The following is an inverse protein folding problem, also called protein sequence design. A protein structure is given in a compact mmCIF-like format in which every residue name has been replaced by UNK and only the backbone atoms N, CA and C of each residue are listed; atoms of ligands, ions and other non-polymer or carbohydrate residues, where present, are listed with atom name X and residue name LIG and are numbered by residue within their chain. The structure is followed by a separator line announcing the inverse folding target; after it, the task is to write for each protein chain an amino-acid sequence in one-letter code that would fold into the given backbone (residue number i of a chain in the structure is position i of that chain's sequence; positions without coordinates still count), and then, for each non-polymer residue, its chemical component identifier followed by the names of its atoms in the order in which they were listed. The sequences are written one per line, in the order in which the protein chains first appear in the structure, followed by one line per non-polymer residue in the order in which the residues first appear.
data_IF_019458326560
#
_entry.id   IF_019458326560
#
_cell.length_a   1.000
_cell.length_b   1.000
_cell.length_c   1.000
_cell.angle_alpha   90.00
_cell.angle_beta   90.00
_cell.angle_gamma   90.00
#
_symmetry.space_group_name_H-M   'P 1'
#
loop_
_entity.id
_entity.type
_entity.pdbx_description
1 polymer ?
#
# COMPACT_ATOMS: atom_id res chain seq x y z
N UNK A 1 12.69 -3.26 23.72
CA UNK A 1 13.53 -3.14 25.02
C UNK A 1 14.87 -2.24 25.06
N UNK A 2 15.27 -1.94 26.21
CA UNK A 2 16.38 -1.27 26.13
C UNK A 2 18.20 -2.50 25.92
N UNK A 3 18.86 -2.13 25.16
CA UNK A 3 20.03 -2.99 25.49
C UNK A 3 21.70 -1.97 25.21
N UNK A 4 22.40 -2.25 25.79
CA UNK A 4 23.59 -0.97 26.34
C UNK A 4 23.16 0.50 25.87
N UNK A 5 22.26 0.73 26.64
CA UNK A 5 21.37 1.55 26.93
C UNK A 5 21.04 2.46 25.61
N UNK A 6 20.97 1.38 24.52
CA UNK A 6 20.04 2.25 23.24
C UNK A 6 18.61 0.98 22.79
N UNK A 7 18.29 1.75 22.12
CA UNK A 7 16.54 0.84 22.00
C UNK A 7 17.07 -0.51 20.62
N UNK A 8 16.41 -1.73 21.52
CA UNK A 8 16.44 -2.39 20.53
C UNK A 8 15.02 -2.82 20.46
N UNK A 9 14.40 -2.37 19.24
CA UNK A 9 13.12 -2.91 18.17
C UNK A 9 13.10 -4.08 17.49
N UNK A 10 12.20 -4.95 18.37
CA UNK A 10 11.38 -6.20 17.62
C UNK A 10 9.78 -6.03 17.19
N UNK A 11 9.57 -6.68 16.28
CA UNK A 11 8.18 -6.62 15.56
C UNK A 11 8.10 -8.22 14.99
N UNK A 12 7.60 -8.71 15.55
CA UNK A 12 6.72 -10.23 15.10
C UNK A 12 5.51 -9.97 14.14
N UNK A 13 5.11 -10.78 13.16
CA UNK A 13 4.49 -11.08 12.28
C UNK A 13 4.21 -12.35 11.84
N UNK A 14 3.42 -13.09 12.65
CA UNK A 14 3.07 -14.79 12.77
C UNK A 14 4.59 -14.93 12.42
N UNK A 15 4.86 -15.43 11.41
CA UNK A 15 6.30 -16.60 11.45
C UNK A 15 7.35 -15.35 10.73
N UNK A 16 7.10 -13.90 10.76
CA UNK A 16 8.08 -13.14 10.65
C UNK A 16 8.33 -12.43 11.42
N UNK A 17 9.94 -12.28 11.43
CA UNK A 17 10.64 -11.33 12.76
C UNK A 17 11.25 -10.45 12.19
N UNK A 18 11.26 -8.48 12.77
CA UNK A 18 12.21 -8.15 12.00
C UNK A 18 12.51 -6.67 13.46
N UNK A 19 13.90 -7.01 13.39
CA UNK A 19 15.04 -6.41 14.48
C UNK A 19 15.63 -5.67 13.90
N UNK A 20 15.65 -4.56 14.98
CA UNK A 20 16.60 -3.47 14.60
C UNK A 20 17.22 -2.55 15.92
N UNK A 21 18.47 -2.39 15.57
CA UNK A 21 19.39 -2.04 16.74
C UNK A 21 20.39 -0.78 16.03
N UNK A 22 21.17 0.12 17.11
CA UNK A 22 22.28 0.81 16.62
C UNK A 22 23.42 0.16 16.86
N UNK A 23 23.41 -1.03 16.70
CA UNK A 23 25.20 -1.82 17.45
C UNK A 23 24.15 -3.01 16.48
N UNK A 24 25.52 -3.48 15.46
CA UNK A 24 25.45 -4.67 15.08
C UNK A 24 25.23 -5.79 15.60
N UNK A 25 26.46 -6.11 16.75
CA UNK A 25 26.60 -7.32 17.64
C UNK A 25 25.42 -7.23 18.09
N UNK A 26 24.46 -6.63 18.89
CA UNK A 26 23.36 -6.60 19.58
C UNK A 26 22.21 -7.54 18.91
N UNK A 27 22.34 -7.46 17.52
CA UNK A 27 21.66 -7.98 16.44
C UNK A 27 22.16 -9.70 16.07
N UNK A 28 23.78 -9.80 16.22
CA UNK A 28 24.23 -11.04 15.82
C UNK A 28 23.66 -11.77 17.11
N UNK A 29 23.89 -10.80 18.13
CA UNK A 29 23.65 -11.89 19.70
C UNK A 29 22.49 -11.92 19.40
N UNK A 30 21.21 -11.83 19.29
CA UNK A 30 19.80 -11.95 19.31
C UNK A 30 19.20 -12.87 18.40
N UNK A 31 19.94 -12.63 16.90
CA UNK A 31 20.01 -14.04 15.62
C UNK A 31 20.56 -15.29 16.55
N UNK A 32 21.67 -15.12 17.14
CA UNK A 32 22.15 -16.50 17.89
C UNK A 32 21.31 -16.85 18.72
N UNK A 33 20.92 -16.14 19.55
CA UNK A 33 20.22 -16.93 20.55
C UNK A 33 18.25 -17.63 19.65
N UNK A 34 18.04 -16.46 18.56
CA UNK A 34 17.28 -17.33 18.32
C UNK A 34 16.61 -18.47 17.88
N UNK A 35 18.39 -18.54 16.90
CA UNK A 35 18.69 -19.78 16.51
C UNK A 35 18.47 -21.08 17.16
N UNK A 36 18.75 -20.84 18.31
CA UNK A 36 19.47 -21.75 19.56
C UNK A 36 18.05 -21.80 20.07
N UNK A 37 17.30 -21.06 20.39
CA UNK A 37 15.68 -21.25 21.42
C UNK A 37 15.10 -22.12 20.15
N UNK A 38 15.28 -21.94 18.61
CA UNK A 38 13.53 -22.20 17.88
C UNK A 38 14.83 -23.44 17.03
N UNK A 39 15.83 -23.76 17.01
CA UNK A 39 16.43 -24.56 15.86
C UNK A 39 16.06 -25.95 15.73
N UNK A 40 15.16 -26.36 16.54
CA UNK A 40 14.13 -27.70 16.15
C UNK A 40 12.81 -27.65 15.41
N UNK A 41 12.43 -26.20 15.34
CA UNK A 41 10.83 -26.13 14.37
C UNK A 41 11.39 -24.99 13.65
N UNK A 42 12.12 -24.71 12.67
CA UNK A 42 12.34 -24.30 11.23
C UNK A 42 13.67 -23.59 11.79
N UNK A 43 14.74 -23.94 10.75
CA UNK A 43 15.94 -22.82 10.03
C UNK A 43 15.53 -21.14 10.39
N UNK A 44 15.92 -20.52 10.84
CA UNK A 44 16.19 -19.31 10.60
C UNK A 44 17.00 -18.46 10.03
N UNK A 45 16.12 -17.94 8.59
CA UNK A 45 17.19 -17.45 7.65
C UNK A 45 16.79 -16.17 8.08
N UNK A 46 17.99 -15.51 8.29
CA UNK A 46 18.48 -13.92 8.47
C UNK A 46 18.82 -13.44 7.37
N UNK A 47 18.06 -12.15 6.83
CA UNK A 47 18.65 -11.19 6.08
C UNK A 47 19.55 -9.89 7.02
N UNK A 48 20.61 -9.51 6.85
CA UNK A 48 20.97 -8.42 7.58
C UNK A 48 21.13 -7.26 6.25
N UNK A 49 21.50 -5.65 6.56
CA UNK A 49 21.77 -4.88 5.81
C UNK A 49 20.55 -3.95 6.05
N UNK A 50 20.95 -2.63 4.21
CA UNK A 50 19.57 -1.72 4.27
C UNK A 50 18.89 -1.82 4.09
N UNK A 51 18.46 -2.79 3.24
CA UNK A 51 17.27 -3.47 2.83
C UNK A 51 16.43 -4.89 2.49
N UNK A 52 15.09 -4.95 3.35
CA UNK A 52 14.81 -6.34 3.23
C UNK A 52 13.11 -6.21 3.07
N UNK A 53 12.98 -7.34 2.92
CA UNK A 53 12.04 -8.02 2.60
C UNK A 53 11.22 -8.11 3.70
N UNK A 54 9.86 -7.78 3.76
CA UNK A 54 8.94 -8.08 5.21
C UNK A 54 7.27 -7.65 4.33
N UNK A 55 6.71 -8.62 5.10
CA UNK A 55 5.20 -8.48 4.37
C UNK A 55 4.83 -8.65 3.36
N UNK A 56 5.24 -8.82 1.92
CA UNK A 56 5.48 -8.95 0.50
C UNK A 56 5.89 -6.95 -0.11
N UNK A 57 6.75 -6.27 1.46
CA UNK A 57 6.93 -5.12 0.76
C UNK A 57 8.24 -5.27 1.36
N UNK A 58 9.41 -4.64 0.18
CA UNK A 58 10.52 -4.00 0.30
C UNK A 58 11.09 -3.38 1.21
N UNK A 59 11.44 -2.75 2.23
CA UNK A 59 12.10 -1.65 3.13
C UNK A 59 13.32 -1.30 2.58
N UNK A 60 13.37 -0.52 2.14
CA UNK A 60 14.78 0.41 1.70
C UNK A 60 15.04 1.65 2.66
N UNK A 61 15.84 1.30 3.34
CA UNK A 61 16.90 2.28 4.38
C UNK A 61 18.02 2.73 4.28
N UNK A 62 18.51 2.23 2.87
CA UNK A 62 20.04 2.81 2.12
C UNK A 62 20.20 4.73 2.19
N UNK A 63 19.53 5.32 2.15
CA UNK A 63 19.15 6.65 2.38
C UNK A 63 18.79 7.31 3.92
N UNK A 64 20.23 7.85 4.74
CA UNK A 64 19.77 8.26 6.28
C UNK A 64 18.64 8.95 6.39
N UNK A 65 17.62 9.35 7.50
CA UNK A 65 16.67 9.62 7.73
C UNK A 65 15.27 9.31 6.93
N UNK A 66 15.42 8.24 6.09
CA UNK A 66 14.48 8.24 4.69
C UNK A 66 13.79 6.26 5.06
N UNK A 67 12.88 6.29 4.77
CA UNK A 67 12.13 4.69 4.57
C UNK A 67 11.92 4.70 3.69
N UNK A 68 12.08 4.25 2.22
CA UNK A 68 11.21 4.27 0.94
C UNK A 68 10.73 2.63 0.76
N UNK A 69 9.27 2.58 1.01
CA UNK A 69 8.67 1.35 0.55
C UNK A 69 8.36 1.14 -0.52
N UNK A 70 9.04 -0.47 -0.89
CA UNK A 70 8.84 -0.59 -2.75
C UNK A 70 7.57 -1.85 -2.49
N UNK A 71 6.65 -2.10 -3.16
CA UNK A 71 6.19 -3.13 -3.45
C UNK A 71 6.25 -3.81 -5.13
N UNK A 72 7.44 -3.45 -5.99
CA UNK A 72 7.24 -3.56 -7.26
C UNK A 72 7.09 -4.82 -8.08
N UNK A 73 7.07 -6.12 -7.15
CA UNK A 73 7.16 -7.77 -7.33
C UNK A 73 5.52 -7.79 -7.13
N UNK A 74 4.73 -7.09 -6.61
CA UNK A 74 3.27 -6.68 -6.58
C UNK A 74 2.58 -6.01 -8.11
N UNK A 75 3.51 -4.98 -8.21
CA UNK A 75 3.30 -4.29 -9.05
C UNK A 75 2.88 -4.70 -10.47
N UNK A 76 4.26 -5.22 -10.42
CA UNK A 76 4.55 -6.44 -11.85
C UNK A 76 3.60 -6.99 -12.09
N UNK A 77 3.05 -8.21 -11.02
CA UNK A 77 2.67 -9.37 -11.02
C UNK A 77 0.85 -8.95 -11.18
N UNK A 78 0.65 -7.39 -10.69
CA UNK A 78 -0.94 -7.11 -11.27
C UNK A 78 -0.90 -6.80 -12.46
N UNK A 79 0.25 -6.46 -13.04
CA UNK A 79 -0.04 -5.54 -14.61
C UNK A 79 0.39 -6.82 -15.61
N UNK A 80 1.22 -7.75 -15.19
CA UNK A 80 0.74 -9.27 -15.91
C UNK A 80 -0.02 -9.69 -15.99
N UNK A 81 -0.92 -10.18 -14.95
CA UNK A 81 -1.53 -10.63 -14.57
C UNK A 81 -3.23 -10.43 -15.13
N UNK A 82 -3.40 -9.21 -15.55
CA UNK A 82 -4.32 -8.36 -15.82
C UNK A 82 -4.99 -8.85 -17.18
N UNK A 83 -6.02 -8.98 -17.38
CA UNK A 83 -6.53 -9.23 -18.98
C UNK A 83 -6.34 -8.07 -19.89
N UNK A 84 -6.41 -6.56 -19.58
CA UNK A 84 -6.07 -6.25 -20.67
C UNK A 84 -4.80 -5.19 -20.20
N UNK A 85 -3.72 -5.46 -21.69
CA UNK A 85 -2.08 -4.85 -21.84
C UNK A 85 -2.25 -3.46 -22.21
N UNK A 86 -1.20 -3.13 -21.44
CA UNK A 86 -0.94 -1.33 -22.28
C UNK A 86 0.43 -1.42 -22.56
N UNK A 87 0.26 -0.70 -23.50
CA UNK A 87 1.77 -0.02 -24.56
C UNK A 87 2.71 0.72 -23.89
N UNK A 88 3.64 1.07 -23.60
CA UNK A 88 4.93 1.74 -23.06
C UNK A 88 4.61 3.51 -23.45
N UNK A 89 4.10 3.81 -24.55
CA UNK A 89 3.18 5.37 -24.52
C UNK A 89 1.65 5.33 -24.36
N UNK A 90 0.97 4.01 -23.73
CA UNK A 90 -0.13 4.19 -22.71
C UNK A 90 0.11 5.05 -21.69
N UNK A 91 -0.05 6.19 -21.49
CA UNK A 91 0.00 7.20 -20.60
C UNK A 91 -1.58 7.47 -19.84
N UNK A 92 -1.04 7.42 -18.40
CA UNK A 92 -2.66 8.03 -17.71
C UNK A 92 -1.88 8.80 -16.04
N UNK A 93 -2.30 9.96 -16.22
CA UNK A 93 -1.62 10.80 -15.08
C UNK A 93 -2.35 10.77 -14.24
N UNK A 94 -3.84 10.64 -14.18
CA UNK A 94 -5.12 10.67 -13.36
C UNK A 94 -5.19 9.24 -12.72
N UNK A 95 -5.64 8.74 -11.89
CA UNK A 95 -5.84 7.39 -11.48
C UNK A 95 -7.93 7.38 -11.53
N UNK A 96 -7.70 8.14 -11.21
CA UNK A 96 -9.53 8.25 -11.39
C UNK A 96 -9.72 9.39 -12.74
N UNK A 97 -11.06 9.48 -13.27
CA UNK A 97 -12.06 10.36 -14.24
C UNK A 97 -12.58 11.36 -13.28
N UNK A 98 -13.33 12.32 -13.79
CA UNK A 98 -14.34 12.82 -13.47
C UNK A 98 -15.39 12.28 -13.35
N UNK A 99 -15.91 11.22 -13.57
CA UNK A 99 -17.01 10.13 -13.23
C UNK A 99 -16.84 9.42 -12.20
N UNK A 100 -15.48 9.23 -11.19
CA UNK A 100 -15.48 8.54 -10.00
C UNK A 100 -16.70 8.50 -9.12
N UNK A 101 -17.17 9.41 -9.14
CA UNK A 101 -18.35 9.50 -7.85
C UNK A 101 -19.74 9.17 -8.98
N UNK A 102 -19.92 9.24 -9.91
CA UNK A 102 -20.99 8.58 -10.53
C UNK A 102 -21.51 7.52 -10.70
N UNK A 103 -23.09 7.60 -10.69
CA UNK A 103 -23.58 6.55 -10.95
C UNK A 103 -23.13 5.53 -11.79
N UNK A 104 -22.46 3.93 -11.61
CA UNK A 104 -22.23 3.36 -12.99
C UNK A 104 -23.20 3.03 -13.79
N UNK A 105 -23.23 3.07 -15.72
CA UNK A 105 -23.95 3.32 -16.25
C UNK A 105 -23.48 2.31 -16.88
N UNK A 106 -24.31 1.30 -17.84
CA UNK A 106 -24.30 0.16 -19.02
C UNK A 106 -24.64 -0.84 -18.01
N UNK A 107 -24.36 -2.50 -18.56
CA UNK A 107 -24.17 -3.56 -18.25
C UNK A 107 -23.83 -3.99 -17.51
N UNK A 108 -24.34 -4.87 -16.43
CA UNK A 108 -23.44 -5.80 -15.15
C UNK A 108 -22.35 -6.65 -16.01
N UNK A 109 -21.14 -6.48 -15.79
CA UNK A 109 -19.89 -7.28 -15.72
C UNK A 109 -20.63 -8.64 -16.51
N UNK A 110 -19.30 -9.70 -17.26
CA UNK A 110 -19.79 -11.19 -16.84
C UNK A 110 -19.01 -11.75 -15.51
N UNK A 111 -19.62 -12.97 -15.93
CA UNK A 111 -18.86 -13.88 -14.71
C UNK A 111 -17.10 -13.98 -14.55
N UNK A 112 -16.67 -13.57 -15.67
CA UNK A 112 -15.33 -13.91 -15.60
C UNK A 112 -14.77 -12.29 -15.51
N UNK A 113 -15.31 -11.43 -15.85
CA UNK A 113 -15.00 -9.95 -15.34
C UNK A 113 -15.46 -9.46 -14.27
N UNK A 114 -16.43 -9.95 -13.76
CA UNK A 114 -16.69 -10.24 -12.29
C UNK A 114 -15.87 -10.30 -10.75
N UNK A 115 -15.15 -11.58 -11.66
CA UNK A 115 -14.04 -12.36 -11.02
C UNK A 115 -12.73 -11.59 -11.00
N UNK A 116 -12.19 -11.12 -11.93
CA UNK A 116 -11.51 -10.12 -12.46
C UNK A 116 -10.86 -9.14 -11.50
N UNK A 117 -12.28 -8.60 -11.86
CA UNK A 117 -12.94 -6.95 -10.98
C UNK A 117 -12.42 -7.10 -9.83
N UNK A 118 -13.55 -8.32 -8.87
CA UNK A 118 -12.67 -8.36 -7.32
C UNK A 118 -11.75 -8.26 -6.73
N UNK A 119 -10.81 -9.60 -7.74
CA UNK A 119 -9.23 -9.94 -7.30
C UNK A 119 -8.86 -8.57 -7.70
N UNK A 120 -8.88 -7.72 -8.68
CA UNK A 120 -7.64 -6.38 -8.78
C UNK A 120 -8.37 -5.43 -7.90
N UNK A 121 -9.85 -5.40 -7.16
CA UNK A 121 -9.64 -3.92 -6.57
C UNK A 121 -9.53 -4.82 -5.58
N UNK A 122 -9.24 -5.95 -4.85
CA UNK A 122 -8.95 -6.69 -3.16
C UNK A 122 -7.28 -5.90 -3.33
N UNK A 123 -6.86 -6.61 -4.98
CA UNK A 123 -4.83 -6.52 -4.98
C UNK A 123 -4.67 -5.12 -4.59
N UNK A 124 -5.12 -4.07 -5.15
CA UNK A 124 -5.26 -2.47 -4.75
C UNK A 124 -5.07 -2.01 -3.78
N UNK A 125 -6.27 -2.73 -2.92
CA UNK A 125 -6.49 -2.67 -1.55
C UNK A 125 -5.50 -2.73 -0.57
N UNK A 126 -4.61 -4.19 -0.99
CA UNK A 126 -3.46 -4.26 -0.30
C UNK A 126 -2.51 -3.25 -0.59
N UNK A 127 -2.19 -2.55 -2.02
CA UNK A 127 -0.99 -2.33 -2.43
C UNK A 127 -1.57 -0.75 -1.99
N UNK A 128 -2.13 -0.36 -2.02
CA UNK A 128 -2.61 1.52 -1.37
C UNK A 128 -2.28 1.30 -0.14
N UNK A 129 -3.27 0.52 0.70
CA UNK A 129 -2.70 0.47 2.16
C UNK A 129 -1.08 1.22 2.77
N UNK A 130 -0.69 -0.37 1.71
CA UNK A 130 0.97 -0.17 2.30
C UNK A 130 2.34 0.71 1.75
N UNK A 131 1.63 1.07 0.18
CA UNK A 131 3.03 1.38 -0.72
C UNK A 131 2.20 2.80 -1.89
N UNK A 132 1.18 2.59 -2.25
CA UNK A 132 0.51 3.23 -3.06
C UNK A 132 -0.83 3.99 -2.65
N UNK A 133 -0.72 5.09 -1.75
CA UNK A 133 -1.68 5.77 -0.75
C UNK A 133 -2.39 6.80 -2.20
N UNK A 134 -1.60 7.19 -3.24
CA UNK A 134 -2.36 8.20 -4.55
C UNK A 134 -3.38 7.52 -4.49
N UNK A 135 -3.64 6.07 -5.07
CA UNK A 135 -5.07 5.50 -5.62
C UNK A 135 -5.59 5.05 -4.72
N UNK A 136 -6.00 5.57 -3.58
CA UNK A 136 -6.82 4.72 -2.21
C UNK A 136 -8.10 5.74 -2.33
N UNK A 137 -8.19 6.99 -2.70
CA UNK A 137 -9.73 7.35 -3.53
C UNK A 137 -10.51 6.46 -4.35
N UNK A 138 -9.87 6.29 -5.36
CA UNK A 138 -10.01 5.14 -6.58
C UNK A 138 -10.32 4.23 -6.18
N UNK A 139 -9.50 3.63 -5.37
CA UNK A 139 -9.85 1.71 -4.97
C UNK A 139 -11.12 1.73 -3.86
N UNK A 140 -11.30 2.67 -2.79
CA UNK A 140 -12.21 2.92 -1.97
C UNK A 140 -13.35 3.00 -2.60
N UNK A 141 -13.65 3.56 -3.93
CA UNK A 141 -14.91 3.52 -4.54
C UNK A 141 -15.14 2.43 -5.31
N UNK A 142 -13.95 2.27 -5.96
CA UNK A 142 -14.01 0.96 -6.73
C UNK A 142 -14.80 -0.35 -5.80
N UNK A 143 -14.36 -0.42 -4.59
CA UNK A 143 -14.88 -1.48 -3.42
C UNK A 143 -15.99 -0.92 -3.24
N UNK A 144 -16.25 0.07 -2.99
CA UNK A 144 -17.85 0.06 -3.08
C UNK A 144 -18.51 -0.62 -3.27
N UNK A 145 -18.58 -1.09 -5.30
CA UNK A 145 -18.96 -1.30 -6.00
C UNK A 145 -18.90 -2.96 -6.58
N UNK A 146 -17.76 -3.56 -5.54
CA UNK A 146 -17.92 -4.93 -5.62
C UNK A 146 -18.85 -5.49 -5.80
N UNK A 147 -20.03 -5.46 -5.19
CA UNK A 147 -20.86 -6.36 -5.26
C UNK A 147 -21.63 -6.67 -6.29
N UNK A 148 -21.99 -5.64 -7.57
CA UNK A 148 -22.42 -5.63 -8.49
C UNK A 148 -21.83 -4.80 -9.93
N UNK A 149 -20.73 -4.69 -9.99
CA UNK A 149 -19.80 -4.17 -11.34
C UNK A 149 -20.86 -4.10 -12.55
N UNK A 150 -20.50 -2.51 -13.27
CA UNK A 150 -20.86 -2.50 -14.73
C UNK A 150 -19.94 -2.57 -15.38
N UNK A 151 -20.50 -2.26 -16.52
CA UNK A 151 -19.18 -1.61 -17.84
C UNK A 151 -18.42 -0.43 -17.39
N UNK A 152 -19.15 0.74 -16.61
CA UNK A 152 -18.55 2.05 -16.34
C UNK A 152 -17.46 1.80 -14.77
N UNK A 153 -17.63 1.08 -13.92
CA UNK A 153 -16.61 0.33 -12.63
C UNK A 153 -15.82 -0.18 -13.74
N UNK A 154 -15.78 -1.04 -14.55
CA UNK A 154 -14.78 -1.81 -15.48
C UNK A 154 -13.97 -0.93 -16.31
N UNK A 155 -14.26 0.07 -16.85
CA UNK A 155 -13.37 1.47 -17.37
C UNK A 155 -12.78 2.17 -16.50
N UNK A 156 -13.37 2.42 -14.97
CA UNK A 156 -12.24 3.15 -13.90
C UNK A 156 -11.64 2.25 -13.55
N UNK A 157 -11.57 1.04 -13.52
CA UNK A 157 -10.39 -0.15 -13.07
C UNK A 157 -9.41 -0.02 -14.16
N UNK A 158 -10.13 0.20 -15.49
CA UNK A 158 -8.74 -0.33 -16.75
C UNK A 158 -7.94 1.29 -16.49
N UNK A 159 -8.58 2.24 -16.11
CA UNK A 159 -8.41 3.55 -15.99
C UNK A 159 -7.00 3.64 -14.79
N UNK A 160 -7.42 3.11 -13.84
CA UNK A 160 -6.55 2.85 -12.49
C UNK A 160 -5.18 2.08 -13.28
N UNK A 161 -5.83 1.02 -13.21
CA UNK A 161 -4.44 0.13 -14.23
C UNK A 161 -3.40 0.60 -15.13
N UNK A 162 -4.05 1.81 -15.57
CA UNK A 162 -3.46 2.18 -17.00
C UNK A 162 -2.64 3.21 -16.24
N UNK A 163 -2.96 3.96 -14.73
CA UNK A 163 -1.97 5.13 -14.17
C UNK A 163 -1.57 4.10 -13.47
N UNK A 164 -1.53 2.98 -12.98
CA UNK A 164 -0.39 2.40 -12.27
C UNK A 164 0.50 1.60 -13.15
N UNK A 165 0.57 1.28 -14.32
CA UNK A 165 1.12 0.92 -15.34
C UNK A 165 2.08 2.86 -15.67
N UNK A 166 1.59 3.48 -16.00
CA UNK A 166 2.21 4.99 -16.61
C UNK A 166 3.64 5.19 -14.76
N UNK A 167 2.98 4.67 -13.48
CA UNK A 167 3.72 4.94 -12.25
C UNK A 167 4.51 3.98 -11.89
N UNK A 168 4.68 2.65 -12.70
CA UNK A 168 5.27 1.39 -12.12
C UNK A 168 6.42 1.52 -11.33
N UNK A 169 6.88 2.60 -11.49
CA UNK A 169 8.31 2.91 -10.70
C UNK A 169 8.09 3.93 -9.50
N UNK A 170 6.86 4.38 -9.01
CA UNK A 170 6.91 5.22 -7.82
C UNK A 170 7.26 4.21 -6.73
N UNK A 171 7.58 5.12 -5.50
CA UNK A 171 7.80 4.39 -4.26
C UNK A 171 7.06 5.67 -3.34
N UNK A 172 6.45 4.73 -2.52
CA UNK A 172 6.47 5.79 -0.86
C UNK A 172 8.04 6.09 -0.13
N UNK A 173 8.29 7.10 -0.47
CA UNK A 173 8.93 7.51 0.80
C UNK A 173 8.79 8.27 1.93
N UNK A 174 8.95 8.16 3.24
CA UNK A 174 9.02 8.35 4.28
C UNK A 174 10.41 8.74 4.93
N UNK A 175 9.82 10.03 5.77
CA UNK A 175 11.03 10.72 6.79
C UNK A 175 10.41 11.31 7.89
N UNK A 176 11.23 11.53 9.10
CA UNK A 176 10.80 11.76 10.04
C UNK A 176 11.31 13.42 10.12
N UNK A 177 11.11 14.17 10.37
CA UNK A 177 11.74 15.21 11.03
C UNK A 177 11.59 15.71 12.85
N UNK A 178 10.29 14.80 13.67
CA UNK A 178 10.50 14.53 14.51
C UNK A 178 9.84 13.59 15.04
N UNK A 179 9.88 12.62 16.04
CA UNK A 179 8.88 11.27 15.88
C UNK A 179 8.22 11.56 16.82
N UNK A 180 7.68 12.79 17.90
CA UNK A 180 7.33 13.56 18.55
C UNK A 180 5.95 14.32 18.12
N UNK A 181 6.10 14.74 16.42
CA UNK A 181 5.11 15.13 16.18
C UNK A 181 4.47 14.23 15.07
N UNK A 182 3.14 14.21 15.19
CA UNK A 182 2.25 13.56 14.70
C UNK A 182 1.36 14.77 13.82
N UNK A 183 1.23 14.87 12.71
CA UNK A 183 0.42 15.80 11.75
C UNK A 183 -0.97 15.40 11.12
N UNK A 184 -2.01 15.95 10.85
CA UNK A 184 -2.87 15.20 10.19
C UNK A 184 -3.49 16.16 9.53
N UNK A 185 -3.57 15.65 8.32
CA UNK A 185 -4.45 16.83 7.31
C UNK A 185 -5.87 16.22 7.02
N UNK A 186 -6.42 16.84 7.30
CA UNK A 186 -8.40 16.85 6.96
C UNK A 186 -8.81 17.46 5.95
N UNK A 187 -9.90 16.74 4.50
CA UNK A 187 -10.28 17.57 4.14
C UNK A 187 -11.65 16.89 4.29
N UNK A 188 -12.77 16.95 3.79
CA UNK A 188 -13.69 17.76 3.34
C UNK A 188 -14.67 17.91 1.89
N UNK A 189 -15.53 17.21 1.69
CA UNK A 189 -16.33 17.26 0.77
C UNK A 189 -17.41 17.17 0.87
N UNK A 190 -18.10 18.28 0.37
CA UNK A 190 -19.71 18.71 0.87
C UNK A 190 -20.48 18.00 -0.46
N UNK A 191 -21.83 16.79 -0.32
CA UNK A 191 -22.27 16.28 -1.35
C UNK A 191 -22.22 15.84 -2.62
N UNK A 192 -20.88 15.44 -2.52
CA UNK A 192 -20.19 14.70 -3.74
C UNK A 192 -20.46 13.69 -4.46
N UNK A 193 -21.58 12.80 -3.53
CA UNK A 193 -21.66 11.45 -3.80
C UNK A 193 -23.39 11.94 -4.74
N UNK A 194 -23.57 11.00 -5.36
CA UNK A 194 -25.61 11.03 -5.96
C UNK A 194 -26.51 11.13 -4.88
N UNK A 195 -25.95 10.39 -4.05
CA UNK A 195 -27.01 10.19 -2.70
C UNK A 195 -26.58 11.64 -2.02
N UNK A 196 -26.23 12.80 -2.20
CA UNK A 196 -25.69 13.61 -1.52
C UNK A 196 -25.21 13.29 -0.33
N UNK A 197 -24.64 12.31 0.17
CA UNK A 197 -23.07 12.02 1.10
C UNK A 197 -22.26 12.82 1.30
N UNK A 198 -21.54 12.64 2.60
CA UNK A 198 -20.28 14.10 2.65
C UNK A 198 -18.91 12.97 2.24
N UNK A 199 -18.00 13.36 1.74
CA UNK A 199 -16.33 12.68 1.61
C UNK A 199 -15.48 13.68 2.39
N UNK A 200 -14.77 12.90 4.02
CA UNK A 200 -14.48 13.50 4.79
C UNK A 200 -13.25 12.50 4.13
N UNK A 201 -11.68 12.76 4.00
CA UNK A 201 -10.48 12.18 3.56
C UNK A 201 -9.86 12.70 5.19
N UNK A 202 -8.54 11.87 5.74
CA UNK A 202 -8.23 12.19 6.25
C UNK A 202 -6.13 11.96 6.41
N UNK A 203 -5.39 12.56 5.81
CA UNK A 203 -3.74 11.93 5.79
C UNK A 203 -2.95 12.31 7.12
N UNK A 204 -1.96 11.63 7.61
CA UNK A 204 -1.13 11.08 8.67
C UNK A 204 0.27 11.46 8.14
N UNK A 205 1.16 12.63 8.75
CA UNK A 205 2.33 11.75 9.16
C UNK A 205 2.89 12.61 9.67
N UNK A 206 4.45 12.19 9.75
CA UNK A 206 5.46 12.43 10.57
C UNK A 206 6.75 13.19 10.39
N UNK A 207 6.49 13.80 8.94
CA UNK A 207 7.72 14.35 8.37
C UNK A 207 7.23 14.49 6.78
N UNK A 208 8.08 14.16 6.22
CA UNK A 208 8.28 13.96 4.76
C UNK A 208 7.38 12.29 4.73
N UNK A 209 6.29 12.72 3.66
CA UNK A 209 5.46 11.49 2.79
C UNK A 209 4.67 11.00 4.11
N UNK A 210 3.53 10.61 3.17
CA UNK A 210 1.99 10.24 4.01
C UNK A 210 1.90 8.98 4.47
N UNK A 211 1.65 8.59 5.62
CA UNK A 211 1.93 7.64 6.33
C UNK A 211 0.74 6.64 6.29
N UNK A 212 -0.40 7.73 6.69
CA UNK A 212 -1.81 6.78 6.20
C UNK A 212 -2.85 7.77 5.82
N UNK A 213 -4.20 7.18 5.16
CA UNK A 213 -4.85 7.63 4.36
C UNK A 213 -6.37 7.59 5.26
N UNK A 214 -7.16 7.76 4.99
CA UNK A 214 -8.51 7.34 6.01
C UNK A 214 -9.49 7.89 4.90
N UNK A 215 -9.95 7.64 4.05
CA UNK A 215 -11.20 8.10 3.39
C UNK A 215 -12.23 7.63 4.09
N UNK A 216 -13.42 8.49 4.32
CA UNK A 216 -14.69 7.90 5.07
C UNK A 216 -15.78 9.02 4.24
N UNK A 217 -16.85 7.81 3.99
CA UNK A 217 -18.10 8.51 3.80
C UNK A 217 -19.09 8.48 4.82
N UNK A 218 -19.29 9.93 5.09
CA UNK A 218 -20.19 10.24 6.34
C UNK A 218 -22.07 10.12 5.47
N UNK A 219 -22.55 9.13 6.50
CA UNK A 219 -23.79 9.43 6.16
C UNK A 219 -24.61 10.93 6.18
#
# INVERSE_FOLDING_TARGET
MMVNKKQLTIRFHVDDVLASHMEQRVLEDFFTWINERYRGLKEVTCTGGRVHTYLGMTLDYSKKGKLKIRMDNCVQRMLDEFSVKFKEDDKQETPAGNDLLEVGKGKLLDKDQQTEFHRFVANHLFLTKHARLDMHPTVAILASQVQNPNQSDWHKLVRLMRYMHSTKKWHLTLSTDNLRVMKWYVDASFAVHPDFKSHTGGVMTMGGGAMRLCPRNRS
#
